data_IF_320301079084
#
_entry.id   IF_320301079084
#
_cell.length_a   1.000
_cell.length_b   1.000
_cell.length_c   1.000
_cell.angle_alpha   90.00
_cell.angle_beta   90.00
_cell.angle_gamma   90.00
#
_symmetry.space_group_name_H-M   'P 1'
#
loop_
_entity.id
_entity.type
_entity.pdbx_description
1 polymer ?
#
# COMPACT_ATOMS: atom_id res chain seq x y z
N UNK A 1 9.86 1.71 -3.61
CA UNK A 1 8.28 2.45 -3.96
C UNK A 1 8.11 0.33 -4.68
N UNK A 2 8.59 0.90 -6.48
CA UNK A 2 8.58 -0.59 -7.49
C UNK A 2 8.96 -1.46 -6.85
N UNK A 3 9.99 -1.59 -6.54
CA UNK A 3 11.09 -2.97 -6.48
C UNK A 3 10.60 -3.62 -5.49
N UNK A 4 10.37 -2.80 -4.22
CA UNK A 4 10.10 -3.09 -2.90
C UNK A 4 8.29 -3.77 -3.39
N UNK A 5 7.63 -3.32 -3.79
CA UNK A 5 6.33 -3.65 -3.96
C UNK A 5 6.18 -5.15 -4.81
N UNK A 6 6.96 -5.25 -5.66
CA UNK A 6 6.90 -6.15 -6.70
C UNK A 6 7.55 -7.25 -6.02
N UNK A 7 8.73 -7.10 -5.15
CA UNK A 7 9.52 -8.20 -3.83
C UNK A 7 7.88 -8.31 -2.93
N UNK A 8 7.12 -8.07 -2.68
CA UNK A 8 5.86 -7.91 -1.62
C UNK A 8 5.11 -9.48 -2.19
N UNK A 9 4.56 -8.63 -3.32
CA UNK A 9 3.92 -9.11 -4.42
C UNK A 9 4.55 -10.59 -4.95
N UNK A 10 5.84 -10.87 -5.34
CA UNK A 10 6.25 -12.60 -5.57
C UNK A 10 6.18 -12.95 -3.80
N UNK A 11 6.46 -12.32 -2.61
CA UNK A 11 6.26 -13.22 -1.29
C UNK A 11 5.12 -13.64 -1.10
N UNK A 12 4.12 -12.70 -1.24
CA UNK A 12 2.66 -13.00 -1.26
C UNK A 12 2.21 -14.38 -2.00
N UNK A 13 2.52 -14.20 -3.46
CA UNK A 13 1.90 -14.96 -4.48
C UNK A 13 3.17 -16.36 -3.85
N UNK A 14 4.22 -16.42 -4.07
CA UNK A 14 4.76 -17.93 -3.38
C UNK A 14 4.22 -18.10 -2.08
N UNK A 15 3.55 -17.26 -1.70
CA UNK A 15 3.01 -18.08 -0.17
C UNK A 15 1.64 -18.45 -0.94
N UNK A 16 0.76 -17.99 -1.11
CA UNK A 16 -0.34 -18.32 -2.11
C UNK A 16 -0.10 -20.03 -2.44
N UNK A 17 0.84 -20.10 -3.74
CA UNK A 17 1.05 -20.91 -3.96
C UNK A 17 1.46 -22.24 -3.03
N UNK A 18 2.63 -21.93 -2.38
CA UNK A 18 2.73 -23.12 -0.89
C UNK A 18 1.47 -23.31 -0.50
N UNK A 19 0.58 -22.53 0.02
CA UNK A 19 -0.59 -23.21 0.69
C UNK A 19 -1.35 -23.68 0.04
N UNK A 20 -1.75 -23.56 -1.15
CA UNK A 20 -2.45 -24.07 -1.93
C UNK A 20 -3.66 -23.39 -2.05
N UNK A 21 -4.02 -22.11 -1.55
CA UNK A 21 -5.04 -21.28 -1.12
C UNK A 21 -5.22 -20.13 -2.31
N UNK A 22 -7.08 -19.92 -2.91
CA UNK A 22 -7.07 -18.68 -3.68
C UNK A 22 -6.94 -17.72 -3.30
N UNK A 23 -6.49 -16.91 -3.29
CA UNK A 23 -7.27 -15.50 -3.28
C UNK A 23 -8.49 -15.00 -3.28
N UNK A 24 -9.26 -14.74 -2.68
CA UNK A 24 -10.66 -14.26 -2.90
C UNK A 24 -10.75 -12.72 -2.56
N UNK A 25 -11.67 -11.99 -2.99
CA UNK A 25 -11.97 -10.68 -2.90
C UNK A 25 -13.25 -10.11 -1.89
N UNK A 26 -12.72 -9.05 -0.89
CA UNK A 26 -13.59 -8.64 0.06
C UNK A 26 -13.61 -7.48 0.72
N UNK A 27 -14.77 -6.69 1.42
CA UNK A 27 -14.75 -5.46 1.69
C UNK A 27 -13.76 -4.51 1.33
N UNK A 28 -12.38 -5.33 2.03
CA UNK A 28 -11.10 -4.84 2.39
C UNK A 28 -10.48 -4.42 1.25
N UNK A 29 -10.59 -5.65 0.45
CA UNK A 29 -9.72 -5.33 -1.30
C UNK A 29 -10.28 -5.09 -2.29
N UNK A 30 -11.83 -4.78 -1.67
CA UNK A 30 -12.50 -3.74 -2.84
C UNK A 30 -12.25 -1.77 -2.62
N UNK A 31 -12.21 -1.88 -1.43
CA UNK A 31 -12.23 -0.29 -0.63
C UNK A 31 -10.78 -0.22 -1.58
N UNK A 32 -9.42 -0.68 -0.99
CA UNK A 32 -8.41 -0.27 -1.22
C UNK A 32 -8.19 -0.26 -2.71
N UNK A 33 -8.88 -1.28 -3.51
CA UNK A 33 -8.88 -0.92 -5.28
C UNK A 33 -9.29 0.53 -5.79
N UNK A 34 -11.34 0.51 -5.28
CA UNK A 34 -11.83 1.69 -5.14
C UNK A 34 -10.88 3.00 -5.30
N UNK A 35 -10.18 2.92 -3.96
CA UNK A 35 -9.55 4.29 -3.61
C UNK A 35 -8.20 4.55 -4.74
N UNK A 36 -7.77 3.52 -5.09
CA UNK A 36 -6.49 3.83 -5.91
C UNK A 36 -7.40 3.97 -7.55
N UNK A 37 -8.30 3.25 -7.68
CA UNK A 37 -8.85 3.33 -9.28
C UNK A 37 -9.15 5.24 -9.07
N UNK A 38 -10.03 5.59 -8.18
CA UNK A 38 -10.34 7.24 -8.07
C UNK A 38 -8.96 8.35 -8.12
N UNK A 39 -8.33 7.79 -7.23
CA UNK A 39 -6.77 8.77 -7.44
C UNK A 39 -5.71 8.79 -8.59
N UNK A 40 -6.05 7.26 -9.58
CA UNK A 40 -5.56 6.92 -10.82
C UNK A 40 -6.42 8.06 -11.81
N UNK A 41 -7.71 8.03 -11.56
CA UNK A 41 -8.37 9.34 -12.27
C UNK A 41 -8.08 10.64 -12.13
N UNK A 42 -8.09 10.62 -10.76
CA UNK A 42 -7.98 12.56 -10.94
C UNK A 42 -6.84 12.45 -11.12
N UNK A 43 -5.42 11.84 -11.55
CA UNK A 43 -4.08 12.04 -11.72
C UNK A 43 -3.94 12.02 -13.05
N UNK A 44 -4.83 11.43 -13.65
CA UNK A 44 -4.61 11.42 -15.61
C UNK A 44 -4.83 12.89 -15.86
N UNK A 45 -5.67 14.16 -15.27
CA UNK A 45 -6.05 15.28 -15.27
C UNK A 45 -4.82 16.36 -14.88
N UNK A 46 -4.34 16.09 -14.50
CA UNK A 46 -2.95 17.05 -13.41
C UNK A 46 -1.61 16.48 -14.25
N UNK A 47 -0.95 17.76 -14.38
CA UNK A 47 0.67 18.32 -14.75
C UNK A 47 1.14 18.98 -14.27
N UNK A 48 2.51 18.57 -14.43
CA UNK A 48 3.82 19.06 -13.65
C UNK A 48 3.91 18.91 -11.97
N UNK A 49 3.30 19.82 -11.16
CA UNK A 49 3.66 20.95 -9.54
C UNK A 49 1.84 20.21 -9.04
N UNK A 50 1.05 20.13 -10.14
CA UNK A 50 0.05 19.72 -9.59
C UNK A 50 -0.25 18.54 -9.55
N UNK A 51 0.26 17.69 -10.19
CA UNK A 51 0.50 15.80 -10.47
C UNK A 51 1.69 15.71 -9.46
N UNK A 52 2.54 16.44 -9.08
CA UNK A 52 3.40 16.10 -7.84
C UNK A 52 3.16 16.12 -6.21
N UNK A 53 2.50 16.93 -6.04
CA UNK A 53 1.47 17.41 -4.96
C UNK A 53 0.38 16.52 -4.50
N UNK A 54 -0.82 16.52 -5.83
CA UNK A 54 -1.55 15.46 -5.79
C UNK A 54 -1.51 13.90 -5.59
N UNK A 55 0.00 13.48 -6.13
CA UNK A 55 0.37 12.14 -6.23
C UNK A 55 0.80 12.04 -4.88
N UNK A 56 1.71 12.88 -4.41
CA UNK A 56 2.53 12.84 -2.88
C UNK A 56 1.66 12.58 -1.81
N UNK A 57 0.61 13.36 -1.64
CA UNK A 57 -0.51 13.79 -1.07
C UNK A 57 -1.27 12.19 -0.83
N UNK A 58 -1.38 11.66 -2.36
CA UNK A 58 -2.67 10.38 -2.02
C UNK A 58 -1.17 9.55 -1.24
N UNK A 59 -0.15 9.22 -1.80
CA UNK A 59 0.73 8.10 -1.06
C UNK A 59 0.68 8.50 0.41
N UNK A 60 1.18 9.51 1.38
CA UNK A 60 0.93 9.58 2.34
C UNK A 60 -0.51 9.17 2.71
N UNK A 61 -1.56 8.99 2.02
CA UNK A 61 -2.94 8.90 2.63
C UNK A 61 -2.75 7.13 2.37
N UNK A 62 -2.62 6.78 1.50
CA UNK A 62 -2.90 5.33 0.68
C UNK A 62 -2.32 4.67 1.83
N UNK A 63 -0.87 4.65 2.06
CA UNK A 63 0.15 3.91 2.87
C UNK A 63 -0.16 4.02 3.99
N UNK A 64 -1.21 5.52 4.85
CA UNK A 64 -1.44 5.47 6.44
C UNK A 64 -2.82 4.27 6.13
N UNK A 65 -3.64 4.32 5.58
CA UNK A 65 -4.81 3.72 4.85
C UNK A 65 -3.87 1.90 5.49
N UNK A 66 -3.59 1.37 4.28
CA UNK A 66 -2.70 0.20 4.51
C UNK A 66 -1.87 -0.03 5.37
N UNK A 67 -1.14 0.63 6.71
CA UNK A 67 -0.79 0.58 7.51
C UNK A 67 -1.68 0.32 8.72
N UNK A 68 -2.97 0.96 8.75
CA UNK A 68 -3.42 1.11 9.78
C UNK A 68 -4.37 -0.28 9.17
N UNK A 69 -4.74 -0.82 7.76
CA UNK A 69 -5.66 -2.23 7.81
C UNK A 69 -4.54 -3.54 8.04
N UNK A 70 -3.22 -3.29 8.22
CA UNK A 70 -2.17 -4.43 8.36
C UNK A 70 -2.07 -4.64 9.51
N UNK A 71 -2.15 -3.17 11.02
CA UNK A 71 -1.80 -3.39 12.19
C UNK A 71 -3.22 -3.52 12.88
N UNK A 72 -4.30 -3.10 12.10
CA UNK A 72 -6.08 -2.92 13.15
C UNK A 72 -6.67 -4.61 12.38
N UNK A 73 -6.18 -5.04 11.23
CA UNK A 73 -7.10 -6.10 10.36
C UNK A 73 -6.05 -7.14 10.20
N UNK A 74 -4.94 -7.03 9.87
CA UNK A 74 -4.57 -8.23 8.75
C UNK A 74 -3.74 -9.11 9.67
N UNK A 75 -3.07 -8.31 10.03
CA UNK A 75 -1.83 -8.81 11.16
C UNK A 75 -2.61 -9.87 12.40
N UNK A 76 -3.38 -8.80 13.24
CA UNK A 76 -4.08 -9.79 14.13
C UNK A 76 -4.66 -10.65 13.68
N UNK A 77 -5.59 -10.60 13.15
CA UNK A 77 -6.95 -11.34 11.74
C UNK A 77 -6.11 -12.73 11.56
N UNK A 78 -4.99 -12.47 10.49
CA UNK A 78 -4.53 -13.79 9.86
C UNK A 78 -4.34 -15.13 11.33
N UNK A 79 -4.85 -16.23 10.79
CA UNK A 79 -4.76 -17.58 11.07
C UNK A 79 -3.83 -18.50 11.34
N UNK A 80 -3.70 -18.09 10.21
CA UNK A 80 -2.13 -18.73 9.53
C UNK A 80 -1.05 -18.02 9.91
N UNK A 81 0.10 -18.83 10.66
CA UNK A 81 1.96 -18.10 11.30
C UNK A 81 2.00 -17.62 10.04
N UNK A 82 2.56 -18.65 8.68
CA UNK A 82 3.26 -18.04 8.07
C UNK A 82 2.62 -16.60 6.95
N UNK A 83 1.49 -16.62 6.86
CA UNK A 83 0.75 -15.63 6.65
C UNK A 83 0.66 -14.22 7.49
N UNK A 84 0.75 -14.49 8.73
CA UNK A 84 1.00 -13.53 9.95
C UNK A 84 2.80 -13.01 9.81
N UNK A 85 3.31 -14.21 9.93
CA UNK A 85 4.83 -13.87 9.62
C UNK A 85 5.05 -13.19 8.57
N UNK A 86 4.91 -13.27 7.00
CA UNK A 86 4.69 -12.82 5.68
C UNK A 86 4.50 -10.77 6.04
N UNK A 87 2.88 -10.89 6.79
CA UNK A 87 2.53 -9.50 7.02
C UNK A 87 3.42 -8.90 7.57
N UNK A 88 4.10 -9.22 8.83
CA UNK A 88 4.86 -8.20 9.86
C UNK A 88 6.02 -8.18 8.95
N UNK A 89 6.96 -9.06 8.39
CA UNK A 89 8.26 -9.11 7.44
C UNK A 89 7.88 -7.77 6.58
N UNK A 90 6.64 -7.73 5.86
CA UNK A 90 6.58 -6.66 4.99
C UNK A 90 6.52 -5.32 5.26
N UNK A 91 5.72 -5.31 6.67
CA UNK A 91 5.22 -3.98 7.27
C UNK A 91 6.25 -3.00 7.02
N UNK A 92 7.12 -3.22 7.12
CA UNK A 92 8.78 -1.89 7.76
C UNK A 92 9.08 -1.33 6.36
N UNK A 93 8.70 -2.27 4.69
CA UNK A 93 8.80 -1.36 3.82
C UNK A 93 7.45 -0.51 3.50
N UNK A 94 6.51 -0.54 3.91
CA UNK A 94 5.13 0.35 4.00
C UNK A 94 5.38 1.62 4.93
N UNK A 95 6.68 1.17 6.14
CA UNK A 95 6.52 2.65 7.08
C UNK A 95 7.33 3.13 6.35
N UNK A 96 8.57 2.73 5.89
CA UNK A 96 9.83 3.60 4.67
C UNK A 96 8.98 4.35 4.15
N UNK A 97 8.45 3.92 3.14
CA UNK A 97 7.53 4.50 1.97
C UNK A 97 6.66 5.62 2.76
N UNK A 98 5.89 5.45 3.77
CA UNK A 98 5.07 6.56 4.10
C UNK A 98 5.48 7.50 5.00
N UNK A 99 7.07 7.00 5.47
CA UNK A 99 7.94 8.13 5.70
C UNK A 99 8.82 9.03 4.43
N UNK A 100 9.16 8.31 3.55
CA UNK A 100 9.71 8.75 2.63
C UNK A 100 8.61 9.70 2.05
N UNK A 101 7.08 9.46 2.02
CA UNK A 101 6.42 10.55 0.86
C UNK A 101 6.44 11.37 2.38
N UNK A 102 6.06 11.36 3.21
CA UNK A 102 5.85 12.65 4.33
C UNK A 102 7.36 13.45 4.08
N UNK A 103 8.46 12.95 3.99
CA UNK A 103 9.53 14.00 3.35
C UNK A 103 9.48 14.61 2.64
N UNK A 104 8.97 14.20 1.11
CA UNK A 104 8.52 14.45 -0.50
C UNK A 104 7.99 15.77 -0.36
N UNK A 105 6.55 14.83 0.32
CA UNK A 105 5.22 15.95 0.80
C UNK A 105 6.04 17.35 1.41
N UNK A 106 6.75 17.59 2.27
CA UNK A 106 7.00 18.91 3.20
C UNK A 106 8.17 19.52 2.18
N UNK A 107 8.91 18.57 1.58
CA UNK A 107 9.56 19.40 0.16
C UNK A 107 9.51 20.03 -0.77
N UNK A 108 8.42 19.86 -1.05
CA UNK A 108 7.44 20.13 -2.30
C UNK A 108 7.09 21.95 -2.15
N UNK A 109 7.41 22.39 -1.09
CA UNK A 109 7.54 24.10 -0.99
C UNK A 109 5.82 24.01 -0.87
N UNK A 110 5.29 24.89 0.12
CA UNK A 110 3.93 25.54 0.22
C UNK A 110 3.87 26.78 -1.16
N UNK A 111 3.56 26.20 -2.40
CA UNK A 111 2.97 27.50 -3.26
C UNK A 111 2.22 28.29 -2.60
#
# INVERSE_FOLDING_TARGET
MIVDHTGVNNSATALVKKLKVKPDDNPTSASLKSDGDTNRNKLKGLKGAEFDSAYIDNEVIYHQAVLDVMDKTLIPGAKNEELKLLLAKIRPAFVAHLKHAKTIQSSLGKK
#
